data_IF_186039696819
#
_entry.id   IF_186039696819
#
_cell.length_a   1.000
_cell.length_b   1.000
_cell.length_c   1.000
_cell.angle_alpha   90.00
_cell.angle_beta   90.00
_cell.angle_gamma   90.00
#
_symmetry.space_group_name_H-M   'P 1'
#
loop_
_entity.id
_entity.type
_entity.pdbx_description
1 polymer ?
#
# COMPACT_ATOMS: atom_id res chain seq x y z
N UNK A 1 3.84 -21.16 5.78
CA UNK A 1 4.53 -21.41 6.46
C UNK A 1 5.80 -21.61 6.29
N UNK A 2 6.34 -22.24 5.78
CA UNK A 2 8.08 -22.15 5.19
C UNK A 2 8.82 -21.21 5.04
N UNK A 3 7.72 -20.45 4.00
CA UNK A 3 8.17 -19.37 3.35
C UNK A 3 8.28 -17.69 4.34
N UNK A 4 7.19 -18.08 5.52
CA UNK A 4 6.87 -16.82 6.49
C UNK A 4 8.41 -17.46 7.39
N UNK A 5 8.80 -18.99 7.13
CA UNK A 5 10.38 -18.81 8.55
C UNK A 5 11.80 -18.78 7.74
N UNK A 6 11.52 -18.69 6.41
CA UNK A 6 12.50 -17.82 5.55
C UNK A 6 12.39 -16.56 5.23
N UNK A 7 11.36 -15.71 5.29
CA UNK A 7 11.92 -14.27 5.48
C UNK A 7 11.86 -13.51 6.61
N UNK A 8 11.68 -14.19 7.98
CA UNK A 8 10.89 -13.41 8.85
C UNK A 8 12.42 -13.93 10.36
N UNK A 9 12.48 -15.41 10.33
CA UNK A 9 13.20 -15.87 11.23
C UNK A 9 15.05 -15.74 11.06
N UNK A 10 15.68 -15.52 12.25
CA UNK A 10 16.83 -15.69 12.17
C UNK A 10 17.61 -16.72 11.82
N UNK A 11 18.41 -16.99 11.46
CA UNK A 11 19.61 -17.89 11.06
C UNK A 11 19.43 -18.63 11.73
N UNK A 12 20.03 -18.14 12.88
CA UNK A 12 20.29 -19.60 14.25
C UNK A 12 19.12 -19.81 14.00
N UNK A 13 17.70 -19.99 14.48
CA UNK A 13 16.95 -20.54 15.07
C UNK A 13 15.75 -21.05 13.62
N UNK A 14 16.26 -20.61 12.43
CA UNK A 14 15.72 -21.04 11.22
C UNK A 14 15.60 -22.94 11.13
N UNK A 15 16.31 -23.26 11.19
CA UNK A 15 16.69 -25.15 11.85
C UNK A 15 15.42 -25.33 12.87
N UNK A 16 15.47 -25.01 13.23
CA UNK A 16 14.08 -25.59 14.54
C UNK A 16 12.87 -25.20 14.03
N UNK A 17 12.92 -24.20 13.88
CA UNK A 17 11.77 -23.55 12.75
C UNK A 17 11.21 -24.33 11.90
N UNK A 18 11.69 -24.97 10.88
CA UNK A 18 11.71 -25.84 9.82
C UNK A 18 11.29 -27.11 10.37
N UNK A 19 12.14 -27.93 11.37
CA UNK A 19 11.67 -28.93 11.95
C UNK A 19 10.40 -29.13 12.61
N UNK A 20 10.18 -28.00 13.43
CA UNK A 20 8.99 -27.38 14.01
C UNK A 20 8.01 -27.85 13.02
N UNK A 21 7.95 -26.80 12.03
CA UNK A 21 6.77 -26.90 11.32
C UNK A 21 6.80 -28.31 10.40
N UNK A 22 7.94 -29.40 10.26
CA UNK A 22 7.71 -30.58 9.65
C UNK A 22 6.84 -31.78 10.57
N UNK A 23 7.54 -31.28 12.01
CA UNK A 23 6.56 -32.32 12.88
C UNK A 23 4.91 -32.02 13.09
N UNK A 24 4.51 -30.50 13.06
CA UNK A 24 3.20 -30.23 12.87
C UNK A 24 2.70 -30.95 11.83
N UNK A 25 3.23 -30.48 10.55
CA UNK A 25 2.50 -31.53 9.07
C UNK A 25 2.63 -32.84 9.55
N UNK A 26 3.49 -33.40 9.90
CA UNK A 26 3.46 -34.61 10.44
C UNK A 26 1.85 -35.69 11.22
N UNK A 27 2.30 -34.39 12.51
CA UNK A 27 1.22 -34.41 13.32
C UNK A 27 -0.59 -34.62 12.71
N UNK A 28 -0.48 -33.38 11.49
CA UNK A 28 -1.75 -33.43 11.05
C UNK A 28 -1.91 -33.98 10.15
N UNK A 29 -1.58 -35.41 9.95
CA UNK A 29 -1.39 -36.52 9.22
C UNK A 29 -0.81 -36.51 7.52
N UNK A 30 0.11 -35.53 7.22
CA UNK A 30 0.58 -35.41 6.23
C UNK A 30 1.94 -35.98 5.54
N UNK A 31 1.76 -37.09 4.21
CA UNK A 31 2.62 -38.00 4.11
C UNK A 31 3.84 -37.38 4.06
N UNK A 32 4.91 -37.76 4.72
CA UNK A 32 6.53 -37.18 4.74
C UNK A 32 7.51 -36.96 3.45
N UNK A 33 7.01 -37.67 2.19
CA UNK A 33 7.30 -37.21 1.02
C UNK A 33 6.41 -36.14 0.44
N UNK A 34 5.67 -35.59 1.12
CA UNK A 34 4.72 -34.55 0.10
C UNK A 34 5.68 -33.22 1.17
N UNK A 35 5.83 -33.37 2.35
CA UNK A 35 6.09 -32.01 2.88
C UNK A 35 7.58 -31.91 2.55
N UNK A 36 8.32 -33.11 2.75
CA UNK A 36 9.85 -32.81 2.51
C UNK A 36 9.66 -32.06 0.60
N UNK A 37 9.21 -32.85 -0.64
CA UNK A 37 8.92 -31.91 -2.04
C UNK A 37 9.00 -30.87 -1.50
N UNK A 38 8.01 -30.41 -0.29
CA UNK A 38 7.62 -28.89 -0.57
C UNK A 38 9.05 -27.80 0.08
N UNK A 39 9.59 -28.60 0.98
CA UNK A 39 10.71 -28.01 1.83
C UNK A 39 11.87 -28.11 1.28
N UNK A 40 12.31 -29.27 0.86
CA UNK A 40 13.71 -29.01 0.12
C UNK A 40 13.53 -28.11 -1.03
N UNK A 41 12.96 -27.66 -2.03
CA UNK A 41 13.43 -27.24 -3.13
C UNK A 41 13.30 -25.41 -3.11
N UNK A 42 13.06 -25.29 -1.43
CA UNK A 42 13.01 -23.71 -0.85
C UNK A 42 14.02 -23.61 -0.47
N UNK A 43 14.58 -24.52 0.86
CA UNK A 43 16.17 -24.09 1.05
C UNK A 43 17.43 -24.73 -0.02
N UNK A 44 16.91 -25.40 -1.04
CA UNK A 44 18.10 -25.41 -1.83
C UNK A 44 18.38 -24.25 -2.70
N UNK A 45 17.68 -23.12 -2.48
CA UNK A 45 17.23 -21.86 -3.26
C UNK A 45 17.47 -22.08 -4.70
N UNK A 46 15.80 -22.41 -5.15
CA UNK A 46 15.71 -22.41 -6.47
C UNK A 46 15.63 -20.40 -6.58
N UNK A 47 16.80 -19.99 -7.11
CA UNK A 47 17.52 -19.05 -7.87
C UNK A 47 16.94 -19.53 -8.86
N UNK A 48 15.35 -19.56 -9.23
CA UNK A 48 15.08 -18.70 -10.31
C UNK A 48 15.11 -17.46 -9.72
N UNK A 49 16.11 -16.91 -10.18
CA UNK A 49 16.63 -15.39 -10.58
C UNK A 49 15.49 -15.18 -11.44
N UNK A 50 14.11 -14.88 -11.28
CA UNK A 50 13.61 -13.78 -12.17
C UNK A 50 14.46 -12.67 -12.63
N UNK A 51 15.43 -13.17 -13.38
CA UNK A 51 16.30 -11.86 -14.31
C UNK A 51 15.12 -10.87 -13.86
N UNK A 52 15.53 -9.70 -13.57
CA UNK A 52 14.59 -8.50 -13.85
C UNK A 52 15.21 -8.65 -15.05
N UNK A 53 13.72 -8.52 -15.74
CA UNK A 53 13.40 -8.80 -17.26
C UNK A 53 14.44 -6.95 -17.63
N UNK A 54 15.69 -6.97 -17.56
CA UNK A 54 16.02 -6.23 -17.82
C UNK A 54 16.08 -4.99 -19.10
N UNK A 55 15.11 -5.03 -19.33
CA UNK A 55 14.71 -4.65 -20.66
C UNK A 55 13.72 -3.47 -20.36
N UNK A 56 13.40 -2.20 -21.33
CA UNK A 56 12.63 -1.42 -20.93
C UNK A 56 11.07 -2.03 -21.00
N UNK A 57 10.08 -2.11 -20.20
CA UNK A 57 8.40 -2.18 -20.21
C UNK A 57 7.24 -1.59 -20.72
N UNK A 58 6.99 -2.39 -21.72
CA UNK A 58 5.63 -1.06 -22.82
C UNK A 58 4.62 -1.94 -21.63
N UNK A 59 3.34 -0.62 -22.10
CA UNK A 59 2.48 -0.98 -22.05
C UNK A 59 1.38 -0.28 -22.59
N UNK A 60 0.36 -1.57 -23.39
CA UNK A 60 -0.49 -1.04 -24.30
C UNK A 60 -1.88 -1.23 -23.54
N UNK A 61 -2.95 -0.45 -25.03
CA UNK A 61 -4.40 -0.83 -24.45
C UNK A 61 -4.40 -2.18 -25.66
N UNK A 62 -5.28 -3.26 -24.91
CA UNK A 62 -5.59 -4.76 -25.51
C UNK A 62 -6.06 -4.30 -26.63
N UNK A 63 -5.63 -4.84 -27.91
CA UNK A 63 -6.19 -4.81 -29.39
C UNK A 63 -6.03 -6.34 -29.97
N UNK A 64 -7.13 -6.75 -30.17
CA UNK A 64 -7.31 -8.60 -30.79
C UNK A 64 -6.85 -8.33 -32.36
N UNK A 65 -5.89 -9.84 -32.40
CA UNK A 65 -4.83 -10.08 -33.15
C UNK A 65 -3.45 -9.12 -33.28
N UNK A 66 -3.86 -8.09 -32.98
CA UNK A 66 -2.24 -7.33 -32.41
C UNK A 66 -1.42 -7.71 -31.66
N UNK A 67 -2.31 -8.16 -30.28
CA UNK A 67 -1.34 -8.03 -29.08
C UNK A 67 -0.03 -9.16 -29.27
N UNK A 68 -0.34 -10.28 -29.87
CA UNK A 68 0.67 -11.49 -30.64
C UNK A 68 1.95 -11.33 -31.57
N UNK A 69 1.35 -10.16 -32.33
CA UNK A 69 2.74 -9.70 -32.82
C UNK A 69 3.19 -8.89 -32.37
N UNK A 70 2.48 -8.12 -31.80
CA UNK A 70 3.48 -7.00 -31.12
C UNK A 70 5.04 -7.57 -29.77
N UNK A 71 3.97 -8.34 -29.11
CA UNK A 71 4.51 -9.27 -27.97
C UNK A 71 5.95 -9.98 -28.43
N UNK A 72 5.43 -10.40 -30.02
CA UNK A 72 6.67 -11.33 -30.42
C UNK A 72 7.70 -10.31 -30.81
N UNK A 73 7.28 -9.16 -31.69
CA UNK A 73 8.66 -8.62 -31.72
C UNK A 73 9.03 -7.65 -30.69
N UNK A 74 8.17 -7.55 -29.48
CA UNK A 74 9.05 -6.91 -28.44
C UNK A 74 9.67 -7.30 -27.85
N UNK A 75 9.69 -9.29 -27.61
CA UNK A 75 10.28 -10.18 -27.20
C UNK A 75 11.79 -10.13 -28.15
N UNK A 76 11.92 -10.23 -29.61
CA UNK A 76 13.08 -10.11 -30.39
C UNK A 76 13.65 -9.04 -30.47
N UNK A 77 13.16 -7.31 -29.80
CA UNK A 77 14.16 -6.39 -29.80
C UNK A 77 13.91 -6.21 -28.23
N UNK A 78 14.39 -6.92 -27.30
CA UNK A 78 14.38 -6.92 -25.94
C UNK A 78 13.52 -6.43 -25.26
N UNK A 79 12.17 -6.08 -25.56
CA UNK A 79 11.37 -5.42 -24.52
C UNK A 79 10.39 -6.23 -24.06
N UNK A 80 9.81 -5.78 -22.76
CA UNK A 80 8.54 -6.61 -21.99
C UNK A 80 7.42 -5.86 -22.25
N UNK A 81 6.66 -6.70 -23.40
CA UNK A 81 5.00 -6.32 -23.69
C UNK A 81 4.07 -6.56 -22.82
N UNK A 82 3.44 -5.83 -21.99
CA UNK A 82 2.02 -6.03 -21.02
C UNK A 82 0.99 -5.50 -21.77
N UNK A 83 -0.31 -5.62 -21.64
CA UNK A 83 -1.43 -5.47 -22.18
C UNK A 83 -2.60 -5.23 -20.99
N UNK A 84 -2.60 -4.29 -21.09
CA UNK A 84 -3.64 -2.92 -20.23
C UNK A 84 -5.20 -3.84 -21.04
N UNK A 85 -6.03 -4.27 -20.39
CA UNK A 85 -7.30 -4.33 -20.79
C UNK A 85 -8.28 -2.92 -20.87
N UNK A 86 -9.03 -2.95 -21.55
CA UNK A 86 -10.27 -1.95 -21.40
C UNK A 86 -10.95 -1.36 -20.27
N UNK A 87 -11.24 -0.77 -20.19
CA UNK A 87 -12.46 -0.41 -18.84
C UNK A 87 -13.78 -1.16 -19.21
N UNK A 88 -13.97 -2.29 -18.16
CA UNK A 88 -15.08 -2.99 -17.94
C UNK A 88 -16.28 -2.17 -18.43
N UNK A 89 -17.41 -2.59 -19.06
CA UNK A 89 -18.87 -2.48 -19.12
C UNK A 89 -19.01 -1.92 -18.05
N UNK A 90 -19.04 -2.25 -16.96
CA UNK A 90 -19.66 -2.18 -15.37
C UNK A 90 -18.74 -1.05 -14.90
N UNK A 91 -17.52 -0.67 -15.22
CA UNK A 91 -16.83 0.33 -14.85
C UNK A 91 -17.69 1.90 -15.53
N UNK A 92 -17.66 1.48 -16.58
CA UNK A 92 -18.33 2.69 -17.78
C UNK A 92 -19.93 2.96 -17.18
N UNK A 93 -21.07 1.85 -17.06
CA UNK A 93 -22.05 2.49 -16.40
C UNK A 93 -22.58 1.91 -15.35
N UNK A 94 -21.60 1.43 -14.12
CA UNK A 94 -22.23 1.38 -13.22
C UNK A 94 -21.00 2.91 -12.53
N UNK A 95 -21.33 4.36 -12.77
CA UNK A 95 -20.79 5.40 -11.44
C UNK A 95 -21.80 5.64 -10.44
N UNK A 96 -22.38 4.13 -10.39
CA UNK A 96 -23.71 4.54 -9.29
C UNK A 96 -22.95 4.99 -7.82
N UNK A 97 -21.80 5.83 -7.45
CA UNK A 97 -21.53 6.33 -6.48
C UNK A 97 -21.10 7.94 -7.25
N UNK A 98 -21.85 8.78 -6.77
CA UNK A 98 -21.28 10.50 -7.37
C UNK A 98 -19.86 10.39 -6.77
N UNK A 99 -18.85 11.17 -7.21
CA UNK A 99 -17.53 11.19 -7.12
C UNK A 99 -17.22 12.60 -6.33
N UNK A 100 -17.57 11.98 -5.34
CA UNK A 100 -17.21 13.56 -4.03
C UNK A 100 -15.77 13.86 -4.50
N UNK A 101 -15.91 15.15 -4.49
CA UNK A 101 -14.82 16.05 -4.47
C UNK A 101 -13.83 15.93 -4.08
N UNK A 102 -12.44 16.54 -4.23
CA UNK A 102 -11.65 16.00 -2.92
C UNK A 102 -11.62 16.75 -1.71
N UNK A 103 -12.31 17.83 -1.48
CA UNK A 103 -12.59 18.90 -0.20
C UNK A 103 -13.03 18.01 0.71
N UNK A 104 -14.48 17.42 -0.13
CA UNK A 104 -15.47 16.67 0.75
C UNK A 104 -15.05 15.40 1.08
N UNK A 105 -13.93 14.81 0.76
CA UNK A 105 -13.53 13.34 0.82
C UNK A 105 -12.81 12.90 2.73
N UNK A 106 -13.59 11.79 3.07
CA UNK A 106 -12.86 11.67 4.15
C UNK A 106 -11.53 11.14 4.11
N UNK A 107 -10.42 10.94 5.33
CA UNK A 107 -9.22 10.45 5.53
C UNK A 107 -7.87 11.26 4.33
N UNK A 108 -8.34 12.27 3.78
CA UNK A 108 -7.14 12.88 3.23
C UNK A 108 -6.19 13.36 4.89
N UNK A 109 -4.95 13.65 3.75
CA UNK A 109 -3.58 14.13 4.43
C UNK A 109 -3.61 15.97 3.65
N UNK A 110 -3.50 16.24 4.63
CA UNK A 110 -2.83 17.56 4.21
C UNK A 110 -1.98 18.28 5.13
N UNK A 111 -1.19 19.57 4.24
CA UNK A 111 -0.29 20.06 4.65
C UNK A 111 -0.67 21.75 4.63
N UNK A 112 -0.40 22.35 6.00
CA UNK A 112 -0.62 23.73 5.91
C UNK A 112 0.99 24.06 6.12
N UNK A 113 1.23 25.33 5.22
CA UNK A 113 2.59 26.08 5.31
C UNK A 113 2.24 27.65 5.70
N UNK A 114 3.27 27.58 6.37
CA UNK A 114 3.59 28.83 7.18
C UNK A 114 4.78 29.69 6.51
N UNK A 115 4.11 31.20 6.32
CA UNK A 115 5.64 31.85 5.92
C UNK A 115 6.73 31.35 6.78
N UNK A 116 6.81 30.93 7.59
CA UNK A 116 8.40 31.10 8.30
C UNK A 116 8.95 29.53 8.11
N UNK A 117 8.85 29.04 6.53
CA UNK A 117 8.94 27.45 6.20
C UNK A 117 8.84 26.47 7.17
N UNK A 118 8.06 26.93 8.57
CA UNK A 118 7.23 25.70 9.24
C UNK A 118 6.02 25.00 8.47
N UNK A 119 5.95 23.57 8.24
CA UNK A 119 4.93 23.46 7.85
C UNK A 119 4.10 22.17 8.82
N UNK A 120 2.99 21.87 9.02
CA UNK A 120 1.81 21.14 9.41
C UNK A 120 1.37 20.13 8.80
N UNK A 121 1.48 18.68 8.58
CA UNK A 121 1.11 18.29 8.30
C UNK A 121 0.05 16.85 9.36
N UNK A 122 -1.16 16.72 8.68
CA UNK A 122 -2.53 16.36 9.78
C UNK A 122 -3.23 15.42 8.66
N UNK A 123 -3.50 14.75 9.36
CA UNK A 123 -5.11 13.68 8.69
C UNK A 123 -5.79 14.45 9.18
N UNK A 124 -7.01 14.56 8.08
CA UNK A 124 -8.80 14.53 8.88
C UNK A 124 -9.41 13.12 8.13
N UNK A 125 -9.98 13.03 9.49
CA UNK A 125 -11.11 11.95 9.71
C UNK A 125 -12.19 12.04 8.61
N UNK A 126 -12.52 13.42 8.71
CA UNK A 126 -13.95 14.11 7.81
C UNK A 126 -13.43 14.89 6.76
N UNK A 127 -14.16 15.97 6.50
CA UNK A 127 -13.64 17.05 5.47
C UNK A 127 -12.46 17.89 6.07
N UNK A 128 -11.99 18.51 5.20
CA UNK A 128 -10.86 19.16 5.29
C UNK A 128 -11.45 20.52 6.15
N UNK A 129 -12.62 21.08 5.68
CA UNK A 129 -13.64 22.18 6.85
C UNK A 129 -13.58 21.87 7.58
N UNK A 130 -14.00 20.61 7.97
CA UNK A 130 -14.43 20.68 9.44
C UNK A 130 -12.79 20.25 10.49
N UNK A 131 -12.26 19.85 10.05
CA UNK A 131 -10.96 19.93 10.39
C UNK A 131 -10.27 21.56 10.48
N UNK A 132 -10.08 22.15 10.14
CA UNK A 132 -9.83 23.83 9.73
C UNK A 132 -10.75 24.18 10.64
N UNK A 133 -11.84 24.09 11.15
CA UNK A 133 -12.67 24.39 12.10
C UNK A 133 -12.59 24.28 13.50
N UNK A 134 -12.04 22.64 13.85
CA UNK A 134 -11.40 22.22 14.93
C UNK A 134 -9.87 22.91 15.17
N UNK A 135 -8.87 23.26 14.68
CA UNK A 135 -7.80 23.85 14.65
C UNK A 135 -8.08 25.20 15.25
N UNK A 136 -8.95 25.92 14.13
CA UNK A 136 -9.65 27.40 14.80
C UNK A 136 -9.80 27.77 16.32
N UNK A 137 -10.85 26.75 16.46
CA UNK A 137 -11.33 26.38 17.91
C UNK A 137 -10.11 25.75 18.83
N UNK A 138 -9.34 25.29 18.43
CA UNK A 138 -7.80 24.79 19.26
C UNK A 138 -7.09 25.81 19.31
N UNK A 139 -6.57 27.04 18.73
CA UNK A 139 -6.52 28.05 18.23
C UNK A 139 -6.81 29.46 19.35
N UNK A 140 -8.30 29.56 19.47
CA UNK A 140 -8.86 30.35 20.16
C UNK A 140 -9.26 29.89 21.15
N UNK A 141 -9.04 28.72 21.72
CA UNK A 141 -8.65 28.25 23.71
C UNK A 141 -7.77 28.51 23.78
N UNK A 142 -6.73 28.20 22.99
CA UNK A 142 -5.05 28.53 23.38
C UNK A 142 -4.92 30.22 23.78
N UNK A 143 -5.24 30.79 22.91
CA UNK A 143 -5.70 32.29 23.07
C UNK A 143 -6.05 32.75 24.20
N UNK A 144 -7.49 32.55 24.35
CA UNK A 144 -7.85 32.38 25.57
C UNK A 144 -7.71 32.24 27.01
N UNK A 145 -6.68 31.23 27.02
CA UNK A 145 -5.71 30.66 27.98
C UNK A 145 -5.05 31.32 28.40
N UNK A 146 -4.27 32.16 27.36
CA UNK A 146 -3.05 32.94 27.41
C UNK A 146 -3.65 34.45 28.48
N UNK A 147 -4.93 34.76 27.44
CA UNK A 147 -5.37 35.89 28.04
C UNK A 147 -5.49 35.75 29.32
N UNK A 148 -6.41 34.83 30.07
CA UNK A 148 -6.45 34.58 31.50
C UNK A 148 -4.96 34.49 32.26
N UNK A 149 -3.99 33.88 31.56
CA UNK A 149 -2.94 34.14 32.20
C UNK A 149 -2.18 35.43 32.43
N UNK A 150 -2.48 36.31 31.77
CA UNK A 150 -2.00 37.62 31.19
C UNK A 150 -2.94 38.74 31.93
N UNK A 151 -3.85 38.27 33.13
CA UNK A 151 -4.68 38.85 33.72
C UNK A 151 -6.34 39.40 32.94
N UNK A 152 -6.27 39.32 31.57
CA UNK A 152 -7.21 40.05 30.59
C UNK A 152 -8.75 39.33 31.18
N UNK A 153 -9.99 40.25 30.73
CA UNK A 153 -10.97 39.87 31.05
C UNK A 153 -11.71 38.82 30.39
N UNK A 154 -12.94 38.01 30.68
CA UNK A 154 -13.23 37.01 30.05
C UNK A 154 -13.69 37.40 28.36
N UNK A 155 -13.13 37.08 27.55
CA UNK A 155 -13.66 37.15 26.00
C UNK A 155 -15.20 36.47 26.00
N UNK A 156 -16.50 36.89 26.41
CA UNK A 156 -17.73 37.01 26.20
C UNK A 156 -18.01 37.43 24.43
N UNK A 157 -18.11 36.49 23.90
CA UNK A 157 -18.34 36.95 22.54
C UNK A 157 -19.38 35.76 22.38
N UNK A 158 -20.60 36.21 22.47
CA UNK A 158 -22.03 35.36 22.43
C UNK A 158 -22.49 34.91 20.89
#
# INVERSE_FOLDING_TARGET
>A
MVDRALAICDQEYLGQQLEHIRRTFKENGYPAHLIDSIIRPKLEGRTREKLPASGPRLTLPYYAGLREKVKRLGKRMGFTVWFKGNRTLRSILRNDKEKVPLDQCPGLVYEIKCECSASYIGEADNTLAHRYQEHMKSLTRCRNALNRLNGGPPNTSR
#
